data_IF_701484437257
#
_entry.id   IF_701484437257
#
_cell.length_a   1.000
_cell.length_b   1.000
_cell.length_c   1.000
_cell.angle_alpha   90.00
_cell.angle_beta   90.00
_cell.angle_gamma   90.00
#
_symmetry.space_group_name_H-M   'P 1'
#
loop_
_entity.id
_entity.type
_entity.pdbx_description
1 polymer ?
#
# COMPACT_ATOMS: atom_id res chain seq x y z
N UNK A 1 -9.74 -15.67 9.72
CA UNK A 1 -8.92 -14.15 9.69
C UNK A 1 -7.94 -13.44 9.05
N UNK A 2 -7.26 -14.19 8.41
CA UNK A 2 -6.31 -13.81 7.51
C UNK A 2 -6.53 -13.17 6.56
N UNK A 3 -7.81 -13.79 5.46
CA UNK A 3 -8.32 -13.27 4.49
C UNK A 3 -8.21 -11.40 5.11
N UNK A 4 -9.15 -11.10 5.53
CA UNK A 4 -9.87 -9.75 5.99
C UNK A 4 -8.69 -9.22 6.16
N UNK A 5 -7.99 -9.74 7.39
CA UNK A 5 -6.14 -9.01 7.71
C UNK A 5 -5.36 -8.72 6.41
N UNK A 6 -5.43 -9.17 5.38
CA UNK A 6 -4.83 -8.74 3.82
C UNK A 6 -5.48 -8.13 3.20
N UNK A 7 -7.18 -8.54 2.69
CA UNK A 7 -7.98 -7.44 2.52
C UNK A 7 -7.18 -5.83 2.76
N UNK A 8 -7.49 -5.72 4.20
CA UNK A 8 -7.02 -4.25 4.96
C UNK A 8 -5.94 -3.81 4.55
N UNK A 9 -4.72 -4.87 4.24
CA UNK A 9 -3.15 -4.38 4.02
C UNK A 9 -3.60 -4.11 2.54
N UNK A 10 -4.13 -4.81 1.76
CA UNK A 10 -4.16 -4.31 0.26
C UNK A 10 -4.62 -3.26 -0.40
N UNK A 11 -6.10 -2.96 0.59
CA UNK A 11 -6.90 -1.46 0.51
C UNK A 11 -6.18 -0.34 0.87
N UNK A 12 -5.57 -0.51 2.24
CA UNK A 12 -4.39 0.49 2.53
C UNK A 12 -3.14 0.81 1.76
N UNK A 13 -2.36 0.08 1.10
CA UNK A 13 -1.73 -0.16 0.17
C UNK A 13 -1.79 0.45 -1.01
N UNK A 14 -2.84 0.22 -2.02
CA UNK A 14 -3.61 0.80 -2.84
C UNK A 14 -3.88 2.25 -2.62
N UNK A 15 -4.59 2.77 -1.37
CA UNK A 15 -5.00 3.61 -1.37
C UNK A 15 -3.98 4.72 -0.67
N UNK A 16 -2.52 4.44 0.33
CA UNK A 16 -1.77 5.41 0.18
C UNK A 16 -1.26 5.33 -1.47
N UNK A 17 -0.72 4.59 -2.24
CA UNK A 17 -0.63 5.45 -3.54
C UNK A 17 -1.17 6.13 -4.50
N UNK A 18 -2.46 5.64 -4.31
CA UNK A 18 -3.08 6.75 -5.22
C UNK A 18 -3.54 7.92 -4.45
N UNK A 19 -2.93 8.04 -3.48
CA UNK A 19 -3.46 9.34 -2.17
C UNK A 19 -1.70 10.35 -2.97
N UNK A 20 -0.57 9.74 -2.77
CA UNK A 20 0.62 10.03 -3.47
C UNK A 20 0.44 10.53 -4.98
N UNK A 21 -0.35 10.22 -5.59
CA UNK A 21 0.06 9.56 -7.13
C UNK A 21 -0.76 11.44 -7.34
N UNK A 22 -2.10 11.37 -5.69
CA UNK A 22 -2.91 12.62 -6.73
C UNK A 22 -1.98 13.57 -6.01
N UNK A 23 -1.20 13.53 -4.73
CA UNK A 23 -0.55 14.82 -4.27
C UNK A 23 0.77 15.35 -5.35
N UNK A 24 1.17 14.38 -6.10
CA UNK A 24 1.89 14.61 -7.25
C UNK A 24 1.24 15.12 -9.04
N UNK A 25 0.03 15.14 -9.28
CA UNK A 25 -0.99 15.05 -9.82
C UNK A 25 -1.65 16.60 -9.81
N UNK A 26 -1.74 17.57 -8.44
CA UNK A 26 -1.74 18.28 -7.58
C UNK A 26 -0.90 19.60 -7.46
N UNK A 27 0.75 18.81 -7.70
CA UNK A 27 1.54 19.57 -7.81
C UNK A 27 1.98 20.33 -9.48
N UNK A 28 1.99 21.86 -10.01
CA UNK A 28 2.03 21.83 -10.94
C UNK A 28 3.66 22.52 -11.24
N UNK A 29 4.57 22.53 -12.55
CA UNK A 29 3.98 22.07 -13.48
C UNK A 29 4.47 20.70 -13.76
N UNK A 30 3.34 19.96 -14.91
CA UNK A 30 3.82 18.60 -15.56
C UNK A 30 4.93 18.13 -15.41
N UNK A 31 5.60 19.00 -16.40
CA UNK A 31 7.28 18.81 -16.90
C UNK A 31 8.17 18.39 -15.32
N UNK A 32 7.83 18.89 -14.35
CA UNK A 32 8.85 17.45 -13.00
C UNK A 32 7.90 16.72 -12.31
N UNK A 33 6.62 16.19 -12.97
CA UNK A 33 6.24 15.25 -12.34
C UNK A 33 6.40 14.19 -12.50
N UNK A 34 7.10 13.51 -14.22
CA UNK A 34 8.24 12.98 -14.52
C UNK A 34 9.47 12.29 -13.81
N UNK A 35 10.18 13.33 -13.27
CA UNK A 35 11.24 13.31 -11.97
C UNK A 35 10.66 12.87 -10.81
N UNK A 36 10.02 12.99 -10.38
CA UNK A 36 9.19 13.15 -8.92
C UNK A 36 8.67 11.64 -8.87
N UNK A 37 7.69 10.66 -9.97
CA UNK A 37 7.64 9.23 -10.29
C UNK A 37 8.85 9.04 -10.95
N UNK A 38 9.99 8.94 -11.87
CA UNK A 38 11.55 8.60 -11.76
C UNK A 38 11.78 8.12 -10.59
N UNK A 39 12.10 9.06 -9.54
CA UNK A 39 12.61 9.13 -8.41
C UNK A 39 12.16 8.07 -7.22
N UNK A 40 10.78 8.11 -7.23
CA UNK A 40 9.96 7.41 -6.61
C UNK A 40 9.95 5.53 -7.19
N UNK A 41 9.83 5.85 -8.50
CA UNK A 41 10.35 4.24 -9.17
C UNK A 41 11.94 4.12 -9.12
N UNK A 42 13.12 4.29 -8.65
CA UNK A 42 14.31 4.47 -8.61
C UNK A 42 14.08 3.88 -6.68
N UNK A 43 13.47 4.21 -5.94
CA UNK A 43 13.32 4.54 -4.28
C UNK A 43 13.10 3.04 -4.46
N UNK A 44 11.61 2.66 -5.06
CA UNK A 44 11.04 1.05 -5.28
C UNK A 44 12.05 0.13 -5.81
N UNK A 45 12.70 0.38 -7.01
CA UNK A 45 13.86 -0.73 -7.03
C UNK A 45 14.59 -0.98 -6.75
N UNK A 46 15.48 0.21 -5.61
CA UNK A 46 16.41 -0.26 -4.53
C UNK A 46 15.36 -1.27 -3.49
N UNK A 47 14.45 -0.23 -2.79
CA UNK A 47 13.66 -0.80 -1.93
C UNK A 47 13.19 -2.52 -1.93
N UNK A 48 13.01 -3.10 -3.31
CA UNK A 48 12.37 -4.07 -3.71
C UNK A 48 13.56 -5.01 -2.98
N UNK A 49 14.85 -5.50 -4.07
CA UNK A 49 15.56 -6.11 -3.71
C UNK A 49 16.58 -6.06 -1.85
N UNK A 50 16.24 -4.65 -1.65
CA UNK A 50 16.60 -4.43 -0.15
C UNK A 50 15.65 -5.14 0.94
N UNK A 51 14.08 -5.32 0.72
CA UNK A 51 13.26 -6.04 1.69
C UNK A 51 13.51 -7.13 2.38
N UNK A 52 13.68 -7.85 0.98
CA UNK A 52 14.15 -9.37 2.24
C UNK A 52 15.51 -9.31 2.54
N UNK A 53 16.24 -8.82 2.51
CA UNK A 53 17.50 -8.67 3.37
C UNK A 53 17.64 -7.83 4.75
N UNK A 54 16.70 -6.74 4.78
CA UNK A 54 16.11 -6.16 5.73
C UNK A 54 15.31 -7.20 6.81
N UNK A 55 14.37 -7.70 6.69
CA UNK A 55 13.12 -8.81 7.09
C UNK A 55 14.15 -10.27 7.32
N UNK A 56 15.27 -10.91 6.48
CA UNK A 56 16.24 -11.56 6.56
C UNK A 56 16.92 -11.92 7.82
N UNK A 57 17.57 -10.38 7.73
CA UNK A 57 18.34 -10.12 8.50
C UNK A 57 17.77 -9.82 10.22
N UNK A 58 16.43 -9.41 10.12
CA UNK A 58 15.36 -9.20 11.57
C UNK A 58 15.18 -10.96 11.95
N UNK A 59 15.24 -11.46 11.27
CA UNK A 59 14.86 -12.81 11.49
C UNK A 59 16.18 -13.64 11.82
N UNK A 60 17.26 -13.73 11.68
CA UNK A 60 18.48 -13.93 11.32
C UNK A 60 19.13 -13.86 12.69
N UNK A 61 19.04 -12.04 13.49
CA UNK A 61 19.74 -11.51 14.70
C UNK A 61 19.26 -11.66 15.79
N UNK A 62 17.27 -11.45 15.76
CA UNK A 62 16.80 -11.06 16.71
C UNK A 62 16.81 -12.78 17.63
N UNK A 63 17.52 -12.99 18.45
CA UNK A 63 17.50 -13.84 19.39
C UNK A 63 16.23 -14.57 20.20
N UNK A 64 15.18 -14.85 19.27
CA UNK A 64 14.16 -15.06 19.52
C UNK A 64 13.51 -15.67 19.81
N UNK A 65 13.46 -16.03 21.34
CA UNK A 65 12.98 -17.36 22.03
C UNK A 65 11.53 -17.86 21.78
N UNK A 66 10.33 -16.78 21.67
CA UNK A 66 8.93 -17.45 21.78
C UNK A 66 9.22 -17.20 19.74
N UNK A 67 9.43 -17.59 19.29
CA UNK A 67 9.35 -18.49 18.05
C UNK A 67 9.77 -19.55 17.49
N UNK A 68 10.65 -20.43 18.36
CA UNK A 68 11.20 -22.03 18.33
C UNK A 68 10.92 -22.51 19.15
N UNK A 69 9.14 -22.22 19.66
CA UNK A 69 8.50 -23.13 19.93
C UNK A 69 7.74 -23.71 18.78
N UNK A 70 7.48 -25.07 18.85
CA UNK A 70 7.03 -25.32 17.28
C UNK A 70 5.07 -25.38 17.51
N UNK A 71 4.86 -24.87 18.36
CA UNK A 71 3.09 -25.28 18.78
C UNK A 71 2.50 -23.65 18.11
N UNK A 72 2.94 -23.05 17.36
CA UNK A 72 1.92 -21.76 17.31
C UNK A 72 2.31 -21.03 15.97
N UNK A 73 1.82 -21.69 15.18
CA UNK A 73 1.81 -20.79 13.99
C UNK A 73 1.09 -19.67 14.06
N UNK A 74 1.46 -18.53 13.09
CA UNK A 74 0.84 -17.72 11.87
C UNK A 74 -0.06 -16.40 12.13
N UNK A 75 0.24 -16.02 13.84
CA UNK A 75 -0.45 -14.87 14.19
C UNK A 75 0.46 -13.40 14.35
N UNK A 76 2.41 -13.68 14.36
CA UNK A 76 2.51 -13.08 15.17
C UNK A 76 3.54 -11.88 13.97
N UNK A 77 3.30 -12.15 12.52
CA UNK A 77 3.55 -11.37 11.62
C UNK A 77 2.74 -9.66 11.93
N UNK A 78 1.77 -10.05 11.63
CA UNK A 78 0.61 -8.97 12.01
C UNK A 78 0.92 -7.93 13.27
N UNK A 79 1.96 -7.96 13.77
CA UNK A 79 2.76 -6.98 14.67
C UNK A 79 4.04 -6.37 14.53
N UNK A 80 4.64 -7.39 13.35
CA UNK A 80 5.59 -6.44 12.96
C UNK A 80 5.49 -5.06 11.81
N UNK A 81 4.36 -5.17 11.56
CA UNK A 81 4.19 -4.01 10.26
C UNK A 81 3.70 -2.76 11.13
N UNK A 82 2.75 -2.86 12.49
CA UNK A 82 2.18 -2.08 12.64
C UNK A 82 3.30 -0.32 13.51
N UNK A 83 4.38 -1.17 14.10
CA UNK A 83 5.21 -0.28 14.13
C UNK A 83 6.00 0.73 13.38
N UNK A 84 6.15 -0.23 11.54
CA UNK A 84 6.60 0.85 10.88
C UNK A 84 5.33 1.76 10.20
N UNK A 85 4.39 1.05 10.21
CA UNK A 85 3.27 2.18 10.22
C UNK A 85 3.04 3.19 11.05
N UNK A 86 2.75 3.18 12.13
CA UNK A 86 3.12 3.98 13.00
C UNK A 86 3.77 4.93 12.88
N UNK A 87 5.05 4.57 12.91
CA UNK A 87 6.18 4.95 12.37
C UNK A 87 6.25 6.18 11.41
N UNK A 88 6.02 5.92 10.06
CA UNK A 88 5.11 6.82 8.57
C UNK A 88 4.14 7.51 9.17
N UNK A 89 3.14 7.36 10.04
CA UNK A 89 2.51 7.83 10.14
C UNK A 89 2.60 8.84 11.16
N UNK A 90 3.51 8.93 11.96
CA UNK A 90 4.08 10.07 12.81
C UNK A 90 4.51 11.03 12.14
N UNK A 91 5.93 10.38 11.19
CA UNK A 91 6.18 11.25 10.36
C UNK A 91 5.32 11.94 9.12
N UNK A 92 4.11 11.64 8.66
CA UNK A 92 2.80 12.32 7.90
C UNK A 92 2.58 13.54 8.64
N UNK A 93 2.48 13.15 10.31
CA UNK A 93 1.69 13.79 11.03
C UNK A 93 2.47 15.24 10.84
N UNK A 94 3.60 14.80 11.60
CA UNK A 94 4.57 16.12 11.36
C UNK A 94 5.52 17.11 10.35
N UNK A 95 5.21 16.25 9.37
CA UNK A 95 5.58 16.98 8.18
C UNK A 95 4.87 17.42 7.00
N UNK A 96 3.60 17.21 6.90
CA UNK A 96 2.80 17.04 6.15
C UNK A 96 1.56 17.83 6.41
N UNK A 97 1.92 19.29 6.41
CA UNK A 97 1.33 20.51 6.50
C UNK A 97 0.80 21.31 4.97
N UNK A 98 -0.37 20.44 4.46
CA UNK A 98 -0.59 20.72 3.30
C UNK A 98 -2.05 21.62 3.69
N UNK A 99 -1.78 23.21 3.03
CA UNK A 99 -2.74 24.01 3.16
C UNK A 99 -3.78 24.06 2.20
N UNK A 100 -4.82 22.79 2.59
CA UNK A 100 -5.53 22.37 1.54
C UNK A 100 -7.25 23.08 2.40
N UNK A 101 -7.60 23.99 0.88
CA UNK A 101 -8.40 24.87 1.10
C UNK A 101 -10.09 23.90 1.00
N UNK A 102 -10.50 24.19 2.66
CA UNK A 102 -11.47 22.78 2.78
C UNK A 102 -12.53 23.42 1.73
N UNK A 103 -12.73 22.72 0.97
CA UNK A 103 -13.90 22.22 -0.23
C UNK A 103 -15.29 21.29 0.79
N UNK A 104 -15.96 21.45 1.19
CA UNK A 104 -16.88 20.40 2.08
C UNK A 104 -16.91 18.89 1.58
N UNK A 105 -16.51 18.11 2.39
CA UNK A 105 -16.34 16.79 1.90
C UNK A 105 -18.03 16.29 1.44
N UNK A 106 -18.86 16.65 1.74
CA UNK A 106 -19.79 16.23 1.30
C UNK A 106 -20.40 16.65 0.09
N UNK A 107 -20.00 17.96 -0.44
CA UNK A 107 -20.09 18.31 -2.02
C UNK A 107 -18.88 17.53 -2.50
N UNK A 108 -17.64 16.88 -2.14
CA UNK A 108 -16.97 16.31 -2.70
C UNK A 108 -17.15 14.68 -3.31
N UNK A 109 -17.89 14.13 -2.36
CA UNK A 109 -18.79 13.05 -1.99
C UNK A 109 -19.26 12.92 -3.18
N UNK A 110 -20.60 14.06 -3.43
CA UNK A 110 -21.42 14.01 -4.08
C UNK A 110 -20.95 14.29 -5.55
N UNK A 111 -20.22 14.64 -6.22
CA UNK A 111 -19.57 14.85 -7.55
C UNK A 111 -18.75 13.35 -7.84
N UNK A 112 -18.59 12.37 -6.82
CA UNK A 112 -18.42 11.09 -7.22
C UNK A 112 -19.12 9.87 -7.88
N UNK A 113 -19.00 9.51 -9.54
CA UNK A 113 -19.60 8.74 -10.36
C UNK A 113 -19.69 7.29 -9.58
N UNK A 114 -20.12 7.06 -9.06
CA UNK A 114 -20.63 5.74 -7.81
C UNK A 114 -20.69 4.26 -9.04
N UNK A 115 -21.72 4.74 -10.16
CA UNK A 115 -22.18 3.55 -11.00
C UNK A 115 -20.88 2.91 -11.99
N UNK A 116 -20.49 4.33 -12.65
CA UNK A 116 -19.60 4.14 -13.18
C UNK A 116 -17.83 3.55 -12.79
N UNK A 117 -17.43 4.00 -11.20
CA UNK A 117 -16.53 3.48 -10.82
C UNK A 117 -16.82 1.63 -10.31
N UNK A 118 -17.80 1.31 -9.83
CA UNK A 118 -18.45 -0.09 -9.17
C UNK A 118 -18.89 -0.95 -10.52
N UNK A 119 -19.03 -0.14 -11.81
CA UNK A 119 -19.28 -1.02 -12.97
C UNK A 119 -17.39 -1.23 -13.43
N UNK A 120 -16.68 -0.44 -13.63
CA UNK A 120 -15.32 -0.55 -13.95
C UNK A 120 -14.29 -1.43 -12.66
N UNK A 121 -14.91 -0.92 -11.51
CA UNK A 121 -14.40 -2.62 -10.27
C UNK A 121 -14.99 -3.45 -10.44
N UNK A 122 -15.74 -3.79 -10.62
CA UNK A 122 -16.52 -5.26 -11.21
C UNK A 122 -15.87 -5.74 -12.83
N UNK A 123 -15.68 -4.92 -14.24
CA UNK A 123 -14.73 -5.77 -15.05
C UNK A 123 -13.33 -6.19 -14.74
N UNK A 124 -13.15 -5.12 -13.81
CA UNK A 124 -11.61 -5.21 -13.28
C UNK A 124 -11.04 -6.77 -13.04
N UNK A 125 -12.07 -6.56 -11.95
CA UNK A 125 -11.90 -7.91 -10.62
C UNK A 125 -12.66 -9.55 -11.93
N UNK A 126 -13.27 -9.15 -12.79
CA UNK A 126 -13.79 -10.53 -13.65
C UNK A 126 -12.54 -10.83 -14.33
N UNK A 127 -12.09 -9.74 -15.37
CA UNK A 127 -11.08 -10.07 -15.92
C UNK A 127 -9.46 -10.45 -15.21
N UNK A 128 -9.16 -10.22 -13.92
CA UNK A 128 -8.09 -10.43 -12.81
C UNK A 128 -8.39 -11.71 -12.62
N UNK A 129 -9.68 -12.05 -12.01
CA UNK A 129 -10.15 -13.28 -12.21
C UNK A 129 -10.07 -14.45 -13.17
N UNK A 130 -10.12 -14.06 -14.37
CA UNK A 130 -9.78 -14.99 -15.54
C UNK A 130 -8.30 -15.37 -15.46
N UNK A 131 -7.70 -14.19 -15.85
CA UNK A 131 -6.32 -14.11 -15.97
C UNK A 131 -5.41 -14.94 -14.75
N UNK A 132 -5.91 -14.68 -13.34
CA UNK A 132 -5.19 -15.47 -11.95
C UNK A 132 -5.51 -17.08 -12.54
N UNK A 133 -6.77 -17.10 -12.78
CA UNK A 133 -7.19 -18.44 -13.34
C UNK A 133 -6.51 -19.39 -14.06
N UNK A 134 -6.51 -18.46 -15.16
CA UNK A 134 -5.40 -19.05 -16.32
C UNK A 134 -4.06 -19.13 -15.97
N UNK A 135 -2.85 -18.44 -15.55
CA UNK A 135 -1.86 -18.65 -15.07
C UNK A 135 -1.53 -19.73 -13.51
N UNK A 136 -2.56 -20.19 -13.26
CA UNK A 136 -2.46 -21.55 -12.62
C UNK A 136 -3.06 -22.79 -13.16
N UNK A 137 -3.15 -22.49 -14.53
CA UNK A 137 -3.28 -23.53 -15.85
C UNK A 137 -2.29 -24.21 -16.75
N UNK A 138 -0.90 -23.18 -16.48
CA UNK A 138 0.42 -23.88 -16.85
C UNK A 138 1.38 -23.46 -16.29
N UNK A 139 1.18 -24.19 -14.76
CA UNK A 139 1.75 -24.43 -13.98
C UNK A 139 1.73 -26.02 -13.47
#
# INVERSE_FOLDING_TARGET
MMIAGRTIQDISGGGIKVMIDMIVSNMDPSRERGKFIGMFSTMLSIGTPLSPFISGALVQHSSWRWAVDRTQPMHRQFYLNPPVGGAALVFLVLFLHINYQQERWKEKVKKVDYIGNAILMTSIVSILLVLARGSTAYI
#
